data_IF_072420217972
#
_entry.id   IF_072420217972
#
_cell.length_a   1.000
_cell.length_b   1.000
_cell.length_c   1.000
_cell.angle_alpha   90.00
_cell.angle_beta   90.00
_cell.angle_gamma   90.00
#
_symmetry.space_group_name_H-M   'P 1'
#
loop_
_entity.id
_entity.type
_entity.pdbx_description
1 polymer ?
#
# COMPACT_ATOMS: atom_id res chain seq x y z
N UNK A 1 -19.72 -9.88 18.97
CA UNK A 1 -20.33 -8.69 18.79
C UNK A 1 -20.23 -9.61 17.06
N UNK A 2 -21.78 -9.23 16.41
CA UNK A 2 -21.65 -10.26 15.16
C UNK A 2 -20.74 -8.94 13.98
N UNK A 3 -19.34 -9.25 12.94
CA UNK A 3 -18.98 -8.34 12.56
C UNK A 3 -20.14 -7.84 11.32
N UNK A 4 -20.26 -6.34 11.07
CA UNK A 4 -21.02 -6.03 10.10
C UNK A 4 -20.34 -6.10 8.68
N UNK A 5 -20.97 -6.21 7.88
CA UNK A 5 -20.62 -6.54 6.39
C UNK A 5 -21.13 -5.43 5.48
N UNK A 6 -19.86 -4.51 5.37
CA UNK A 6 -20.58 -2.72 4.54
C UNK A 6 -20.53 -3.64 3.04
N UNK A 7 -21.81 -2.63 2.37
CA UNK A 7 -21.75 -3.24 0.74
C UNK A 7 -21.04 -1.54 0.33
N UNK A 8 -19.82 -2.55 -0.34
CA UNK A 8 -19.28 -1.46 -1.19
C UNK A 8 -19.30 -2.12 -2.83
N UNK A 9 -20.02 -0.57 -3.46
CA UNK A 9 -20.22 -0.70 -5.07
C UNK A 9 -18.80 0.19 -5.99
N UNK A 10 -18.16 -0.55 -6.97
CA UNK A 10 -17.23 0.08 -7.45
C UNK A 10 -17.35 -0.50 -8.95
N UNK A 11 -17.00 0.39 -9.80
CA UNK A 11 -17.14 0.91 -10.72
C UNK A 11 -15.73 -0.63 -11.78
N UNK A 12 -16.27 -1.27 -12.51
CA UNK A 12 -15.41 -2.25 -13.00
C UNK A 12 -15.49 -2.22 -14.68
N UNK A 13 -14.46 -2.09 -15.61
CA UNK A 13 -14.19 -2.66 -16.79
C UNK A 13 -14.55 -3.64 -17.41
N UNK A 14 -15.10 -3.44 -19.28
CA UNK A 14 -15.67 -5.47 -19.43
C UNK A 14 -14.37 -6.55 -19.23
N UNK A 15 -13.46 -6.30 -19.09
CA UNK A 15 -11.85 -7.12 -19.42
C UNK A 15 -12.46 -7.48 -17.68
N UNK A 16 -12.35 -6.91 -16.14
CA UNK A 16 -12.50 -6.98 -15.34
C UNK A 16 -13.63 -7.74 -14.61
N UNK A 17 -14.90 -7.17 -15.21
CA UNK A 17 -16.15 -7.89 -14.65
C UNK A 17 -16.06 -9.03 -15.58
N UNK A 18 -15.61 -9.40 -17.15
CA UNK A 18 -15.42 -11.16 -17.44
C UNK A 18 -15.05 -11.98 -16.74
N UNK A 19 -13.42 -11.93 -16.25
CA UNK A 19 -12.29 -12.41 -15.26
C UNK A 19 -12.96 -12.25 -14.24
N UNK A 20 -13.91 -12.10 -13.43
CA UNK A 20 -14.77 -12.09 -12.37
C UNK A 20 -15.84 -12.84 -12.41
N UNK A 21 -16.67 -12.94 -13.24
CA UNK A 21 -17.95 -13.71 -13.92
C UNK A 21 -17.07 -15.66 -13.92
N UNK A 22 -15.99 -15.54 -14.26
CA UNK A 22 -15.61 -16.99 -13.94
C UNK A 22 -15.37 -17.61 -12.63
N UNK A 23 -15.68 -16.68 -11.58
CA UNK A 23 -14.94 -17.38 -10.58
C UNK A 23 -16.51 -17.54 -9.32
N UNK A 24 -15.95 -19.01 -9.10
CA UNK A 24 -17.79 -19.11 -8.06
C UNK A 24 -18.09 -18.20 -6.90
N UNK A 25 -17.06 -17.77 -6.34
CA UNK A 25 -17.37 -17.11 -5.33
C UNK A 25 -16.55 -15.60 -5.50
N UNK A 26 -16.98 -14.59 -6.32
CA UNK A 26 -16.72 -13.09 -6.21
C UNK A 26 -16.46 -12.33 -5.41
N UNK A 27 -17.05 -12.56 -4.32
CA UNK A 27 -17.16 -11.45 -3.15
C UNK A 27 -16.30 -12.29 -2.36
N UNK A 28 -15.58 -13.67 -2.16
CA UNK A 28 -14.54 -14.00 -1.17
C UNK A 28 -13.44 -13.93 -2.11
N UNK A 29 -13.32 -13.99 -3.49
CA UNK A 29 -12.29 -13.81 -4.21
C UNK A 29 -11.62 -12.82 -4.07
N UNK A 30 -12.52 -11.42 -4.41
CA UNK A 30 -12.45 -10.11 -4.16
C UNK A 30 -11.81 -9.16 -2.57
N UNK A 31 -12.54 -9.92 -1.92
CA UNK A 31 -11.78 -9.64 -0.59
C UNK A 31 -10.75 -10.51 -0.13
N UNK A 32 -10.20 -11.67 -0.43
CA UNK A 32 -9.08 -12.43 -0.15
C UNK A 32 -7.80 -11.52 -1.37
N UNK A 33 -8.19 -11.23 -2.38
CA UNK A 33 -7.35 -9.96 -3.23
C UNK A 33 -6.78 -8.81 -2.44
N UNK A 34 -7.92 -8.15 -2.45
CA UNK A 34 -7.79 -7.18 -1.43
C UNK A 34 -6.88 -7.03 -0.61
N UNK A 35 -7.27 -7.80 0.88
CA UNK A 35 -6.41 -7.86 1.83
C UNK A 35 -4.91 -8.66 1.15
N UNK A 36 -4.69 -9.03 0.38
CA UNK A 36 -3.28 -9.66 0.18
C UNK A 36 -2.45 -8.43 -0.54
N UNK A 37 -3.58 -7.65 -1.78
CA UNK A 37 -3.02 -6.59 -2.41
C UNK A 37 -2.15 -5.11 -0.95
N UNK A 38 -3.49 -4.58 -0.37
CA UNK A 38 -3.45 -4.24 1.00
C UNK A 38 -1.81 -4.57 2.28
N UNK A 39 -2.02 -6.03 2.41
CA UNK A 39 -0.53 -6.18 3.31
C UNK A 39 1.02 -6.12 2.15
N UNK A 40 0.64 -6.06 0.94
CA UNK A 40 1.57 -6.02 0.21
C UNK A 40 1.51 -4.10 -0.66
N UNK A 41 0.97 -3.49 -0.38
CA UNK A 41 1.19 -1.98 -0.60
C UNK A 41 2.28 -1.60 -0.62
N UNK A 42 3.11 -0.91 -1.82
CA UNK A 42 3.99 -0.07 -1.47
C UNK A 42 3.87 1.40 -0.97
N UNK A 43 4.70 1.31 -0.16
CA UNK A 43 4.31 2.19 1.30
C UNK A 43 4.67 4.09 0.66
N UNK A 44 5.18 4.50 -0.59
CA UNK A 44 5.47 4.99 -1.31
C UNK A 44 4.92 5.94 -2.43
N UNK A 45 4.04 5.03 -2.82
CA UNK A 45 3.28 5.18 -4.32
C UNK A 45 1.95 5.22 -3.69
N UNK A 46 1.16 4.87 -2.80
CA UNK A 46 -0.13 4.82 -1.99
C UNK A 46 -1.19 3.76 -2.87
N UNK A 47 0.08 2.65 -3.12
CA UNK A 47 -0.83 1.38 -3.80
C UNK A 47 -0.95 1.32 -4.86
N UNK A 48 -0.44 1.82 -5.37
CA UNK A 48 -0.57 1.51 -6.86
C UNK A 48 0.39 0.75 -7.40
N UNK A 49 1.56 0.38 -7.00
CA UNK A 49 2.61 -0.47 -7.06
C UNK A 49 2.08 -1.95 -5.38
N UNK A 50 2.63 -2.80 -6.19
CA UNK A 50 2.67 -3.89 -5.47
C UNK A 50 4.55 -4.60 -5.06
N UNK A 51 4.63 -4.66 -3.85
CA UNK A 51 6.20 -5.68 -3.60
C UNK A 51 5.86 -6.85 -4.25
N UNK A 52 6.91 -7.62 -4.49
CA UNK A 52 6.82 -8.81 -4.87
C UNK A 52 6.92 -9.58 -3.25
N UNK A 53 6.67 -10.78 -2.85
CA UNK A 53 6.99 -11.70 -1.47
C UNK A 53 8.52 -11.37 -1.00
N UNK A 54 9.42 -11.44 -2.47
CA UNK A 54 11.01 -11.08 -1.37
C UNK A 54 11.01 -9.26 -1.65
N UNK A 55 10.17 -8.35 -2.11
CA UNK A 55 10.88 -7.03 -2.30
C UNK A 55 10.09 -6.55 -0.67
N UNK A 56 8.73 -7.35 0.13
CA UNK A 56 8.42 -7.04 0.90
C UNK A 56 9.38 -7.77 2.01
N UNK A 57 10.06 -9.08 2.19
CA UNK A 57 11.31 -9.17 2.82
C UNK A 57 12.07 -8.56 3.16
N UNK A 58 12.43 -7.45 1.78
CA UNK A 58 13.86 -6.37 1.74
C UNK A 58 13.18 -5.30 2.52
N UNK A 59 11.59 -4.85 2.32
CA UNK A 59 11.64 -3.57 3.01
C UNK A 59 11.17 -4.05 4.38
N UNK A 60 10.65 -4.76 5.15
CA UNK A 60 10.70 -5.11 6.29
C UNK A 60 11.95 -5.24 6.88
N UNK A 61 12.35 -5.24 6.16
CA UNK A 61 14.56 -5.22 7.22
C UNK A 61 14.70 -3.74 6.89
N UNK A 62 14.67 -3.16 5.91
CA UNK A 62 15.03 -1.77 5.63
C UNK A 62 14.04 -0.77 6.78
N UNK A 63 12.93 -1.00 6.93
CA UNK A 63 11.94 -0.29 7.68
C UNK A 63 12.43 -0.12 9.25
N UNK A 64 13.20 -1.51 9.86
CA UNK A 64 13.83 -1.22 11.01
C UNK A 64 13.95 -0.25 11.18
N UNK A 65 15.14 0.66 10.75
CA UNK A 65 15.86 1.69 10.75
C UNK A 65 15.93 2.79 9.97
N UNK A 66 14.27 2.42 8.92
CA UNK A 66 13.99 4.09 8.25
C UNK A 66 12.58 3.81 8.62
N UNK A 67 12.23 4.85 8.20
CA UNK A 67 10.53 5.16 8.33
C UNK A 67 10.04 6.08 6.89
N UNK A 68 8.86 5.75 6.98
CA UNK A 68 7.87 6.86 5.99
C UNK A 68 7.52 8.04 6.92
N UNK A 69 8.01 9.31 6.50
CA UNK A 69 6.84 10.55 7.32
C UNK A 69 6.16 11.61 6.03
N UNK A 70 5.75 12.52 6.01
CA UNK A 70 4.96 13.71 5.63
C UNK A 70 5.94 14.40 5.86
N UNK A 71 6.62 15.36 4.72
CA UNK A 71 7.23 16.31 5.30
C UNK A 71 6.67 17.56 5.64
N UNK A 72 7.51 18.34 6.98
CA UNK A 72 6.60 19.36 7.45
C UNK A 72 6.19 20.56 6.48
N UNK A 73 6.87 20.96 5.70
CA UNK A 73 7.10 21.88 5.15
C UNK A 73 6.28 22.16 3.68
N UNK A 74 5.88 20.76 3.27
CA UNK A 74 5.19 20.53 1.45
C UNK A 74 4.61 19.55 1.27
N UNK A 75 4.81 18.36 3.08
CA UNK A 75 3.20 17.81 2.83
C UNK A 75 3.72 16.59 2.26
N UNK A 76 4.84 16.18 0.73
CA UNK A 76 5.89 15.62 0.53
C UNK A 76 5.94 14.68 1.38
N UNK A 77 5.54 12.97 0.69
CA UNK A 77 6.13 11.19 1.44
C UNK A 77 7.21 11.25 1.29
N UNK A 78 8.10 11.12 2.27
CA UNK A 78 9.77 11.16 2.34
C UNK A 78 10.17 9.74 2.95
N UNK A 79 11.48 9.32 2.95
CA UNK A 79 11.82 8.23 3.46
C UNK A 79 12.57 8.52 4.58
N UNK A 80 13.02 7.90 5.94
CA UNK A 80 13.80 8.90 6.46
C UNK A 80 14.26 7.90 7.63
N UNK A 81 15.98 7.87 7.56
CA UNK A 81 16.76 7.01 8.19
C UNK A 81 16.54 7.28 10.11
N UNK A 82 16.63 6.82 10.71
CA UNK A 82 16.65 6.44 12.18
C UNK A 82 17.91 7.11 12.54
N UNK A 83 18.90 6.71 11.93
CA UNK A 83 20.52 6.56 12.58
C UNK A 83 20.79 8.21 11.58
N UNK A 84 20.67 8.56 10.37
CA UNK A 84 20.66 10.04 10.32
C UNK A 84 19.74 11.36 10.84
N UNK A 85 20.40 11.92 11.19
CA UNK A 85 18.91 13.40 11.77
C UNK A 85 18.50 14.37 11.02
N UNK A 86 20.11 14.26 9.74
CA UNK A 86 19.47 15.08 8.33
C UNK A 86 18.83 14.41 7.34
N UNK A 87 18.65 13.30 7.49
CA UNK A 87 17.20 12.91 6.22
C UNK A 87 16.39 13.34 6.95
N UNK A 88 15.46 13.47 8.47
CA UNK A 88 14.47 14.40 9.23
C UNK A 88 14.15 15.62 8.37
N UNK A 89 14.69 16.10 7.12
CA UNK A 89 14.60 17.70 7.32
C UNK A 89 14.41 18.09 5.87
N UNK A 90 13.67 18.90 5.85
CA UNK A 90 13.35 19.15 4.43
C UNK A 90 14.56 20.19 3.77
N UNK A 91 15.43 19.31 2.84
CA UNK A 91 16.37 20.09 2.04
C UNK A 91 15.72 21.55 1.49
N UNK A 92 16.93 22.05 1.84
CA UNK A 92 16.93 23.57 1.55
C UNK A 92 17.62 23.56 0.26
N UNK A 93 16.92 23.92 -0.77
CA UNK A 93 17.18 24.05 -2.16
C UNK A 93 18.22 25.37 -1.95
N UNK A 94 19.21 25.49 -2.19
CA UNK A 94 19.99 26.86 -2.29
C UNK A 94 19.64 27.56 -3.66
#
# INVERSE_FOLDING_TARGET
MPKKNVVMTFKVDGPLLSALNSVPNRSEFIRSAILSALDNICPLCGGTGIFTPDQRKHWESFNKNHAIRHCGDCDAIHIVCKNDKKTNRHPKVE
#
